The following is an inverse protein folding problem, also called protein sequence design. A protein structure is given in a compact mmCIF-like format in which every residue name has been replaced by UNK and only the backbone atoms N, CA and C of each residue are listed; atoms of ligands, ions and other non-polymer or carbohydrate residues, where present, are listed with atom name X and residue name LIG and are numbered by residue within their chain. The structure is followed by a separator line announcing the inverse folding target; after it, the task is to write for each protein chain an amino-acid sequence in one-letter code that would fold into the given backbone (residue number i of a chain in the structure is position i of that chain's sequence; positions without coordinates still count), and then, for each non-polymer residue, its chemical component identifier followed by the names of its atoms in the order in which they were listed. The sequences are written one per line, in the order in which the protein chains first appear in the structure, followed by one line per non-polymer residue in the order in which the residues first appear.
data_IF_274918862383
#
_entry.id   IF_274918862383
#
_cell.length_a   1.000
_cell.length_b   1.000
_cell.length_c   1.000
_cell.angle_alpha   90.00
_cell.angle_beta   90.00
_cell.angle_gamma   90.00
#
_symmetry.space_group_name_H-M   'P 1'
#
loop_
_entity.id
_entity.type
_entity.pdbx_description
1 polymer ?
#
# COMPACT_ATOMS: atom_id res chain seq x y z
N UNK A 1 5.01 -19.17 27.48
CA UNK A 1 5.88 -18.23 27.46
C UNK A 1 5.19 -16.96 26.89
N UNK A 2 5.26 -15.88 27.93
CA UNK A 2 4.62 -14.68 27.82
C UNK A 2 5.35 -13.42 26.83
N UNK A 3 4.71 -12.84 26.18
CA UNK A 3 4.96 -11.27 25.21
C UNK A 3 6.24 -10.70 25.25
N UNK A 4 7.28 -11.13 25.76
CA UNK A 4 8.52 -10.53 25.60
C UNK A 4 9.54 -10.59 24.34
N UNK A 5 8.45 -11.69 23.33
CA UNK A 5 9.40 -12.01 21.78
C UNK A 5 8.60 -10.85 21.17
N UNK A 6 7.23 -10.42 21.14
CA UNK A 6 7.22 -9.33 20.55
C UNK A 6 7.24 -8.09 20.44
N UNK A 7 8.07 -7.62 21.60
CA UNK A 7 8.59 -7.02 21.75
C UNK A 7 9.43 -6.52 21.23
N UNK A 8 10.98 -7.67 21.06
CA UNK A 8 11.72 -7.41 20.31
C UNK A 8 11.88 -6.89 18.91
N UNK A 9 10.55 -7.51 18.51
CA UNK A 9 10.75 -6.91 16.86
C UNK A 9 10.19 -5.46 16.84
N UNK A 10 10.81 -4.36 17.13
CA UNK A 10 10.30 -2.69 16.92
C UNK A 10 9.88 -2.58 15.51
N UNK A 11 8.73 -2.63 14.88
CA UNK A 11 8.64 -2.68 13.27
C UNK A 11 9.56 -1.50 12.62
N UNK A 12 10.57 -1.87 11.86
CA UNK A 12 10.85 -1.46 10.93
C UNK A 12 9.76 -1.93 9.77
N UNK A 13 9.08 -1.12 10.09
CA UNK A 13 8.02 -1.53 8.64
C UNK A 13 8.33 -0.34 7.50
N UNK A 14 9.56 -0.60 6.91
CA UNK A 14 10.08 -0.02 5.52
C UNK A 14 8.90 -0.29 4.67
N UNK A 15 8.02 0.77 4.62
CA UNK A 15 6.97 1.12 3.36
C UNK A 15 8.30 0.93 2.34
N UNK A 16 7.73 0.59 1.53
CA UNK A 16 8.53 1.05 0.30
C UNK A 16 8.44 2.08 -0.06
N UNK A 17 8.78 3.17 -0.22
CA UNK A 17 8.41 4.50 -0.10
C UNK A 17 7.97 4.85 -1.62
N UNK A 18 6.40 4.35 -2.21
CA UNK A 18 6.13 5.10 -3.31
C UNK A 18 6.57 6.45 -3.65
N UNK A 19 6.80 6.73 -4.64
CA UNK A 19 6.80 8.32 -5.63
C UNK A 19 6.55 9.10 -4.25
N UNK A 20 7.79 9.83 -4.13
CA UNK A 20 8.09 11.06 -3.04
C UNK A 20 7.91 12.03 -4.34
N UNK A 21 6.49 12.65 -4.14
CA UNK A 21 6.18 14.09 -4.46
C UNK A 21 4.62 13.82 -4.98
N UNK A 22 3.94 15.14 -4.34
CA UNK A 22 2.28 15.55 -4.74
C UNK A 22 1.64 16.05 -2.84
N UNK A 23 2.15 16.65 -2.44
CA UNK A 23 1.12 17.25 -1.17
C UNK A 23 -0.01 18.32 -1.78
N UNK A 24 -0.71 17.57 -1.86
CA UNK A 24 -2.28 18.07 -1.68
C UNK A 24 -3.48 17.53 -1.18
N UNK A 25 -4.11 17.21 -0.14
CA UNK A 25 -5.04 17.27 0.51
C UNK A 25 -6.18 18.06 -0.74
N UNK A 26 -6.79 17.49 -1.29
CA UNK A 26 -7.92 17.79 -2.49
C UNK A 26 -9.23 16.78 -2.39
N UNK A 27 -10.75 16.63 -1.70
CA UNK A 27 -11.50 15.88 -1.27
C UNK A 27 -11.51 15.15 -2.66
N UNK A 28 -10.81 13.98 -1.82
CA UNK A 28 -10.38 12.93 -1.91
C UNK A 28 -11.37 11.60 -3.40
N UNK A 29 -12.61 11.93 -3.18
CA UNK A 29 -13.31 11.09 -3.55
C UNK A 29 -13.66 11.49 -5.14
N UNK A 30 -13.16 12.66 -5.62
CA UNK A 30 -13.56 12.77 -6.91
C UNK A 30 -12.48 12.45 -8.31
N UNK A 31 -10.95 12.20 -7.61
CA UNK A 31 -9.96 11.96 -8.50
C UNK A 31 -9.91 10.45 -8.68
N UNK A 32 -10.27 9.97 -7.55
CA UNK A 32 -10.16 8.20 -8.11
C UNK A 32 -10.70 7.37 -8.50
N UNK A 33 -10.48 7.15 -9.62
CA UNK A 33 -10.96 6.08 -10.71
C UNK A 33 -11.22 4.92 -9.99
N UNK A 34 -12.72 4.22 -10.44
CA UNK A 34 -13.24 3.07 -9.51
C UNK A 34 -13.02 2.65 -8.26
N UNK A 35 -13.13 3.68 -7.36
CA UNK A 35 -13.40 3.51 -5.54
C UNK A 35 -14.23 2.49 -5.35
N UNK A 36 -13.73 1.46 -5.07
CA UNK A 36 -14.66 0.54 -4.27
C UNK A 36 -14.41 0.32 -2.84
N UNK A 37 -15.79 0.42 -2.06
CA UNK A 37 -15.77 0.55 -0.92
C UNK A 37 -16.02 -1.16 -0.52
N UNK A 38 -14.66 -1.24 0.85
CA UNK A 38 -14.52 -2.68 1.35
C UNK A 38 -16.01 -2.89 2.44
N UNK A 39 -16.38 -4.01 1.79
CA UNK A 39 -18.12 -4.44 3.07
C UNK A 39 -17.40 -4.91 4.23
N UNK A 40 -17.94 -5.19 5.13
CA UNK A 40 -17.90 -5.97 6.74
C UNK A 40 -18.39 -6.82 6.69
N UNK A 41 -18.83 -7.89 7.86
CA UNK A 41 -19.22 -8.92 8.16
C UNK A 41 -21.28 -8.92 8.12
N UNK A 42 -21.10 -7.64 8.46
CA UNK A 42 -22.69 -7.09 8.28
C UNK A 42 -23.55 -7.47 6.99
N UNK A 43 -23.33 -7.38 5.58
CA UNK A 43 -24.18 -7.87 4.29
C UNK A 43 -23.92 -9.41 4.15
N UNK A 44 -22.42 -10.19 5.22
CA UNK A 44 -23.00 -11.03 5.02
C UNK A 44 -24.00 -12.18 5.67
N UNK A 45 -23.57 -11.55 7.10
CA UNK A 45 -24.34 -12.50 8.08
C UNK A 45 -26.09 -12.14 7.61
N UNK A 46 -26.43 -10.98 7.08
CA UNK A 46 -27.89 -10.47 6.61
C UNK A 46 -27.85 -11.56 5.69
N UNK A 47 -28.00 -11.97 4.23
CA UNK A 47 -27.83 -12.78 3.09
C UNK A 47 -28.17 -14.40 3.70
N UNK A 48 -26.80 -15.21 5.09
CA UNK A 48 -26.58 -15.44 5.26
C UNK A 48 -28.26 -16.27 6.47
N UNK A 49 -28.74 -15.03 7.13
CA UNK A 49 -29.87 -15.23 8.01
C UNK A 49 -31.17 -15.44 6.74
N UNK A 50 -31.07 -14.82 5.68
CA UNK A 50 -32.14 -14.67 4.69
C UNK A 50 -32.21 -15.98 3.50
N UNK A 51 -31.01 -17.34 4.39
CA UNK A 51 -31.34 -18.18 3.41
C UNK A 51 -30.57 -18.86 2.43
N UNK A 52 -29.57 -18.01 2.36
CA UNK A 52 -28.48 -18.19 0.43
C UNK A 52 -27.66 -19.25 1.30
N UNK A 53 -27.42 -20.28 0.36
CA UNK A 53 -26.15 -21.37 0.11
C UNK A 53 -25.08 -21.14 -0.30
N UNK A 54 -25.15 -19.99 -1.43
CA UNK A 54 -23.52 -19.08 -1.95
C UNK A 54 -23.95 -17.77 -2.02
N UNK A 55 -23.10 -17.33 -1.19
CA UNK A 55 -23.17 -15.68 -1.63
C UNK A 55 -21.77 -15.10 -2.41
N UNK A 56 -21.76 -14.28 -3.37
CA UNK A 56 -20.88 -14.26 -4.03
C UNK A 56 -20.30 -13.04 -3.85
N UNK A 57 -19.34 -12.36 -2.80
CA UNK A 57 -18.74 -11.07 -2.45
C UNK A 57 -18.24 -10.15 -3.51
N UNK A 58 -18.40 -9.18 -3.52
CA UNK A 58 -17.44 -8.36 -4.26
C UNK A 58 -16.39 -8.21 -3.58
N UNK A 59 -15.81 -6.54 -3.11
CA UNK A 59 -14.64 -6.36 -1.71
C UNK A 59 -15.03 -6.45 -0.24
N UNK A 60 -15.01 -7.72 0.04
CA UNK A 60 -14.70 -7.85 1.49
C UNK A 60 -13.72 -7.62 1.70
N UNK A 61 -13.51 -7.40 3.43
CA UNK A 61 -12.45 -7.90 4.16
C UNK A 61 -12.34 -9.41 4.45
N UNK A 62 -11.09 -9.41 4.06
CA UNK A 62 -10.86 -11.69 4.18
C UNK A 62 -11.31 -11.99 5.36
N UNK A 63 -10.91 -11.26 6.51
CA UNK A 63 -11.83 -11.91 7.94
C UNK A 63 -13.09 -11.99 8.10
N UNK A 64 -13.66 -10.76 6.78
CA UNK A 64 -15.51 -10.65 6.87
C UNK A 64 -16.23 -11.97 6.56
N UNK A 65 -15.81 -12.62 5.11
CA UNK A 65 -15.78 -13.90 5.32
C UNK A 65 -15.74 -15.49 5.71
N UNK A 66 -14.76 -15.40 7.21
CA UNK A 66 -15.12 -16.25 7.46
C UNK A 66 -15.58 -16.14 9.52
N UNK A 67 -15.70 -14.43 9.74
CA UNK A 67 -16.11 -14.40 10.81
C UNK A 67 -17.51 -14.18 11.04
N UNK A 68 -18.12 -14.35 9.65
CA UNK A 68 -19.97 -14.06 9.36
C UNK A 68 -20.45 -14.97 10.01
N UNK A 69 -20.33 -16.56 9.65
CA UNK A 69 -21.18 -17.40 10.40
C UNK A 69 -20.86 -17.79 11.79
N UNK A 70 -19.92 -18.04 12.43
CA UNK A 70 -19.56 -17.38 13.88
C UNK A 70 -20.25 -16.64 14.45
N UNK A 71 -19.99 -15.26 14.11
CA UNK A 71 -20.93 -13.77 14.56
C UNK A 71 -22.43 -14.00 14.13
N UNK A 72 -23.06 -14.76 13.23
CA UNK A 72 -24.45 -15.16 13.05
C UNK A 72 -24.73 -16.18 14.58
N UNK A 73 -24.33 -17.03 14.76
CA UNK A 73 -24.34 -17.83 15.22
C UNK A 73 -24.44 -17.71 17.45
N UNK A 74 -23.86 -16.54 17.23
CA UNK A 74 -23.32 -15.15 18.46
C UNK A 74 -22.14 -15.97 19.47
N UNK A 75 -21.37 -16.47 18.61
CA UNK A 75 -19.74 -16.20 18.99
C UNK A 75 -19.17 -15.08 19.45
N UNK A 76 -17.93 -15.06 20.61
CA UNK A 76 -17.19 -14.05 20.81
C UNK A 76 -16.90 -13.38 19.22
N UNK A 77 -16.29 -12.44 19.49
CA UNK A 77 -16.40 -11.27 18.85
C UNK A 77 -14.74 -11.12 18.48
N UNK A 78 -14.17 -11.17 20.10
CA UNK A 78 -12.34 -11.52 19.57
C UNK A 78 -11.79 -12.53 19.12
N UNK A 79 -12.75 -13.74 19.72
CA UNK A 79 -11.91 -14.98 19.23
C UNK A 79 -12.45 -15.70 17.73
N UNK A 80 -13.63 -14.73 17.17
CA UNK A 80 -14.21 -14.95 15.61
C UNK A 80 -13.14 -14.14 15.26
N UNK A 81 -12.88 -12.78 15.54
CA UNK A 81 -11.52 -11.97 14.61
C UNK A 81 -10.62 -12.49 14.45
N UNK A 82 -10.32 -12.67 15.84
CA UNK A 82 -8.66 -13.55 15.50
C UNK A 82 -8.49 -14.91 15.01
N UNK A 83 -9.73 -15.87 15.17
CA UNK A 83 -9.66 -17.04 14.07
C UNK A 83 -9.75 -16.89 12.92
N UNK A 84 -10.67 -15.79 12.42
CA UNK A 84 -10.50 -15.29 10.82
C UNK A 84 -9.51 -14.59 10.37
N UNK A 85 -8.63 -13.82 11.17
CA UNK A 85 -7.14 -13.73 10.57
C UNK A 85 -6.52 -14.75 10.91
N UNK A 86 -6.28 -15.75 11.34
CA UNK A 86 -5.68 -16.65 11.35
C UNK A 86 -5.82 -17.21 9.98
N UNK A 87 -7.07 -17.84 9.65
CA UNK A 87 -6.94 -18.64 8.59
C UNK A 87 -7.12 -17.40 7.32
N UNK A 88 -7.37 -16.66 6.96
CA UNK A 88 -7.65 -15.60 6.30
C UNK A 88 -6.94 -16.52 4.46
N UNK A 89 -5.57 -16.65 4.83
CA UNK A 89 -4.41 -16.34 3.85
C UNK A 89 -3.74 -17.80 3.83
N UNK A 90 -5.04 -19.38 4.33
CA UNK A 90 -4.66 -20.12 4.52
C UNK A 90 -3.21 -21.32 5.59
N UNK A 91 -2.74 -21.72 5.17
CA UNK A 91 -1.74 -22.30 5.93
C UNK A 91 -0.24 -21.48 6.14
N UNK A 92 -0.16 -20.41 5.68
CA UNK A 92 0.53 -19.47 5.68
C UNK A 92 1.70 -19.67 6.92
N UNK A 93 0.41 -19.88 8.33
CA UNK A 93 1.39 -19.90 9.42
C UNK A 93 2.10 -21.28 9.88
N UNK A 94 1.97 -22.30 8.99
CA UNK A 94 2.24 -23.49 9.11
C UNK A 94 3.69 -23.33 9.04
N UNK A 95 4.28 -24.31 9.50
CA UNK A 95 6.13 -25.12 9.15
C UNK A 95 5.87 -26.30 8.67
N UNK A 96 7.07 -26.46 7.75
CA UNK A 96 6.67 -25.17 6.55
C UNK A 96 5.76 -25.08 6.09
N UNK A 97 5.69 -23.52 5.36
CA UNK A 97 4.35 -22.79 5.18
C UNK A 97 3.89 -23.76 3.86
N UNK A 98 2.52 -23.63 3.67
CA UNK A 98 1.49 -24.41 2.27
C UNK A 98 0.52 -24.07 2.05
N UNK A 99 0.03 -24.31 0.98
CA UNK A 99 -1.21 -23.65 0.27
C UNK A 99 -2.08 -24.05 0.33
N UNK A 100 -2.20 -25.11 1.32
CA UNK A 100 -3.39 -25.41 2.20
C UNK A 100 -4.43 -24.73 2.98
N UNK A 101 -5.94 -25.47 3.22
CA UNK A 101 -6.46 -24.54 4.32
C UNK A 101 -5.95 -25.48 6.01
N UNK A 102 -6.60 -24.53 6.80
CA UNK A 102 -6.05 -24.41 8.16
C UNK A 102 -7.62 -25.06 8.90
N UNK A 103 -7.84 -26.18 9.53
CA UNK A 103 -9.32 -26.18 10.23
C UNK A 103 -9.53 -25.42 11.81
N UNK A 104 -10.35 -25.09 11.94
CA UNK A 104 -10.64 -24.17 12.97
C UNK A 104 -12.06 -25.06 13.75
N UNK A 105 -11.88 -25.14 15.33
CA UNK A 105 -12.78 -25.38 15.79
C UNK A 105 -12.68 -23.93 17.00
N UNK A 106 -14.14 -23.86 16.81
CA UNK A 106 -14.25 -22.21 18.18
C UNK A 106 -15.01 -22.77 18.53
N UNK A 107 -14.27 -22.50 20.16
CA UNK A 107 -15.46 -22.73 21.46
C UNK A 107 -15.33 -21.52 22.25
N UNK A 108 -15.93 -21.36 23.50
CA UNK A 108 -16.57 -20.51 24.15
C UNK A 108 -15.32 -19.64 24.44
N UNK A 109 -14.34 -19.88 24.99
CA UNK A 109 -13.40 -19.17 25.50
C UNK A 109 -11.80 -19.40 24.92
N UNK A 110 -12.02 -20.20 23.88
CA UNK A 110 -11.06 -20.39 23.11
C UNK A 110 -11.19 -20.61 21.81
N UNK A 111 -10.15 -20.70 20.31
CA UNK A 111 -10.20 -21.40 19.19
C UNK A 111 -9.16 -22.56 19.08
N UNK A 112 -9.28 -23.64 18.61
CA UNK A 112 -8.01 -24.51 18.40
C UNK A 112 -8.12 -24.54 16.50
N UNK A 113 -6.77 -24.10 15.84
CA UNK A 113 -6.27 -24.28 15.06
C UNK A 113 -5.47 -25.39 14.48
N UNK A 114 -5.63 -26.04 13.59
CA UNK A 114 -5.07 -27.52 13.15
C UNK A 114 -4.75 -27.31 11.40
N UNK A 115 -3.36 -27.44 11.09
CA UNK A 115 -2.67 -27.49 9.81
C UNK A 115 -3.53 -28.62 8.96
N UNK A 116 -3.96 -29.08 8.07
CA UNK A 116 -4.52 -29.97 7.11
C UNK A 116 -3.18 -30.44 6.40
N UNK A 117 -2.34 -30.00 5.79
CA UNK A 117 -1.19 -30.56 5.47
C UNK A 117 -0.59 -31.49 5.79
N UNK A 118 -0.07 -32.53 5.54
CA UNK A 118 0.87 -33.78 5.62
C UNK A 118 2.05 -33.35 5.68
N UNK A 119 2.79 -33.53 6.81
CA UNK A 119 4.06 -33.08 7.15
C UNK A 119 4.43 -31.80 7.55
N UNK A 120 3.28 -30.76 7.79
CA UNK A 120 3.36 -29.70 8.48
C UNK A 120 2.90 -29.53 9.73
N UNK A 121 3.25 -28.44 10.58
CA UNK A 121 2.95 -28.69 11.87
C UNK A 121 2.58 -26.89 12.45
N UNK A 122 1.59 -26.74 13.52
CA UNK A 122 1.66 -25.40 14.01
C UNK A 122 2.51 -24.99 15.21
N UNK A 123 3.23 -24.28 15.68
CA UNK A 123 3.73 -23.49 16.89
C UNK A 123 2.81 -22.34 17.69
N UNK A 124 3.17 -22.38 18.69
CA UNK A 124 2.88 -21.02 19.08
C UNK A 124 2.82 -19.81 18.79
N UNK A 125 4.48 -19.99 18.27
CA UNK A 125 5.15 -18.74 17.52
C UNK A 125 4.73 -18.51 16.47
N UNK A 126 4.69 -19.43 15.37
CA UNK A 126 3.78 -19.57 14.09
C UNK A 126 2.68 -18.87 13.76
N UNK A 127 1.77 -19.35 14.94
CA UNK A 127 0.44 -18.58 14.91
C UNK A 127 0.41 -17.15 15.22
N UNK A 128 1.17 -16.79 16.28
CA UNK A 128 1.05 -16.01 17.00
C UNK A 128 1.96 -14.85 16.27
N UNK A 129 2.96 -15.13 15.02
CA UNK A 129 3.60 -13.99 14.07
C UNK A 129 2.36 -13.62 13.12
N UNK A 130 2.08 -14.89 12.63
CA UNK A 130 1.06 -14.56 11.64
C UNK A 130 0.40 -13.20 11.95
N UNK A 131 -0.46 -12.66 13.20
CA UNK A 131 -0.83 -11.22 13.48
C UNK A 131 -0.07 -10.17 13.00
N UNK A 132 1.52 -10.35 12.54
CA UNK A 132 2.21 -9.33 12.05
C UNK A 132 1.86 -9.67 10.52
N UNK A 133 1.53 -10.11 9.80
CA UNK A 133 1.21 -10.67 8.14
C UNK A 133 0.28 -10.06 7.92
N UNK A 134 0.88 -9.31 6.97
CA UNK A 134 0.00 -8.00 6.11
C UNK A 134 -0.37 -6.76 7.20
N UNK A 135 0.26 -6.70 8.23
CA UNK A 135 -0.64 -5.66 9.14
C UNK A 135 1.22 -4.68 9.86
N UNK A 136 0.47 -3.32 9.92
CA UNK A 136 1.42 -2.49 11.04
C UNK A 136 2.02 -3.01 12.40
N UNK A 137 0.73 -3.15 12.96
CA UNK A 137 0.82 -3.65 14.37
C UNK A 137 0.16 -5.01 14.41
N UNK A 138 0.98 -5.79 15.35
CA UNK A 138 0.38 -7.11 15.45
C UNK A 138 -0.66 -7.27 16.75
N UNK A 139 -0.50 -6.13 17.33
CA UNK A 139 -1.66 -6.16 18.66
C UNK A 139 -2.79 -5.56 18.56
N UNK A 140 -3.10 -4.66 17.53
CA UNK A 140 -4.35 -3.64 17.11
C UNK A 140 -4.46 -3.91 15.68
N UNK A 141 -5.46 -4.41 15.11
CA UNK A 141 -5.40 -4.78 13.58
C UNK A 141 -6.99 -4.03 13.00
N UNK A 142 -6.90 -3.22 12.77
CA UNK A 142 -8.28 -1.95 12.24
C UNK A 142 -8.79 -2.48 11.48
N UNK A 143 -10.37 -2.78 11.62
CA UNK A 143 -11.01 -3.56 10.67
C UNK A 143 -12.04 -1.82 10.90
N UNK A 144 -13.05 -2.59 9.30
CA UNK A 144 -14.42 -1.78 9.29
C UNK A 144 -15.01 -1.47 10.61
N UNK A 145 -15.45 -2.39 11.60
CA UNK A 145 -16.60 -2.41 12.71
C UNK A 145 -15.23 -2.25 13.61
N UNK A 146 -14.23 -2.27 13.88
CA UNK A 146 -13.72 -2.35 15.02
C UNK A 146 -12.05 -2.69 14.67
N UNK A 147 -11.84 -2.96 16.35
CA UNK A 147 -10.20 -3.03 16.54
C UNK A 147 -10.55 -4.35 16.99
N UNK A 148 -9.92 -5.72 16.52
CA UNK A 148 -9.32 -6.83 16.90
C UNK A 148 -7.78 -6.59 17.86
N UNK A 149 -7.96 -6.88 18.75
CA UNK A 149 -7.11 -6.22 20.15
C UNK A 149 -6.49 -8.06 20.53
N UNK A 150 -5.14 -8.45 20.21
CA UNK A 150 -4.69 -9.17 20.50
C UNK A 150 -3.28 -9.57 21.31
N UNK A 151 -3.57 -8.29 22.46
CA UNK A 151 -2.48 -8.03 23.53
C UNK A 151 -2.59 -8.69 24.32
N UNK A 152 -3.54 -9.27 24.95
CA UNK A 152 -4.16 -10.31 26.07
C UNK A 152 -3.85 -11.77 25.02
N UNK A 153 -3.75 -12.18 24.24
CA UNK A 153 -3.86 -13.09 23.08
C UNK A 153 -2.50 -14.20 23.75
N UNK A 154 -3.21 -15.31 24.25
CA UNK A 154 -2.02 -16.61 24.48
C UNK A 154 -2.05 -17.62 23.37
N UNK A 155 -1.20 -18.60 23.33
CA UNK A 155 -1.35 -19.27 22.75
C UNK A 155 -0.07 -20.49 22.98
N UNK A 156 -0.74 -21.86 22.82
CA UNK A 156 -0.64 -23.15 23.49
C UNK A 156 -0.83 -24.24 22.43
N UNK A 157 0.37 -25.21 22.19
CA UNK A 157 0.45 -26.21 21.34
C UNK A 157 -0.67 -27.10 22.64
N UNK A 158 -1.10 -27.73 21.21
CA UNK A 158 -2.06 -28.74 21.73
C UNK A 158 -1.42 -30.49 21.69
N UNK A 159 -1.11 -30.05 20.07
CA UNK A 159 -0.13 -31.20 19.37
C UNK A 159 1.16 -30.56 18.62
N UNK A 160 1.71 -31.31 17.52
CA UNK A 160 2.91 -31.09 16.73
C UNK A 160 1.68 -30.26 15.67
N UNK A 161 0.48 -30.33 15.59
CA UNK A 161 -0.35 -29.79 14.02
C UNK A 161 -1.21 -28.44 14.37
N UNK A 162 -1.84 -28.85 16.32
CA UNK A 162 -2.72 -27.56 16.92
C UNK A 162 -1.96 -27.20 17.43
N UNK A 163 -2.73 -25.58 17.26
CA UNK A 163 -2.39 -24.41 18.67
C UNK A 163 -3.87 -24.10 18.81
N UNK A 164 -3.93 -23.61 20.24
CA UNK A 164 -5.13 -23.04 21.05
C UNK A 164 -4.92 -21.83 20.95
N UNK A 165 -5.69 -20.93 21.00
CA UNK A 165 -5.61 -19.57 20.82
C UNK A 165 -7.06 -18.99 21.96
N UNK A 166 -6.47 -18.57 22.69
CA UNK A 166 -7.34 -17.58 23.61
C UNK A 166 -7.51 -16.00 24.27
N UNK A 167 -8.05 -15.64 24.60
CA UNK A 167 -7.97 -13.88 25.75
C UNK A 167 -7.97 -12.56 24.08
N UNK A 168 -8.40 -12.95 23.12
CA UNK A 168 -8.28 -11.96 21.94
C UNK A 168 -10.10 -11.31 22.77
N UNK A 169 -10.01 -10.01 21.79
CA UNK A 169 -11.22 -9.06 22.03
C UNK A 169 -11.22 -8.42 21.07
N UNK A 170 -12.81 -7.58 20.78
CA UNK A 170 -12.75 -6.70 19.61
C UNK A 170 -13.49 -5.45 20.40
N UNK A 171 -12.43 -4.58 20.14
CA UNK A 171 -12.89 -3.05 20.36
C UNK A 171 -14.28 -2.42 19.48
N UNK A 172 -15.76 -2.75 19.65
CA UNK A 172 -16.22 -2.30 18.15
C UNK A 172 -15.76 -0.62 18.17
N UNK A 173 -15.92 0.06 16.70
CA UNK A 173 -15.64 1.49 16.53
C UNK A 173 -16.83 2.41 17.12
N UNK A 174 -16.90 3.57 17.31
CA UNK A 174 -17.79 4.89 17.73
C UNK A 174 -18.82 4.94 16.84
N UNK A 175 -18.73 3.73 15.30
CA UNK A 175 -19.48 4.20 14.34
C UNK A 175 -19.23 3.22 13.40
N UNK A 176 -20.21 2.92 12.23
CA UNK A 176 -19.75 2.16 11.16
C UNK A 176 -18.72 3.06 10.10
N UNK A 177 -18.17 1.85 9.91
CA UNK A 177 -16.91 2.94 8.89
C UNK A 177 -16.68 1.62 7.39
N UNK A 178 -16.95 2.56 6.09
CA UNK A 178 -16.54 1.73 5.13
C UNK A 178 -14.53 2.14 4.48
N UNK A 179 -13.94 1.11 4.61
CA UNK A 179 -12.55 1.03 4.03
C UNK A 179 -12.90 1.28 2.32
N UNK A 180 -12.51 2.83 1.71
CA UNK A 180 -12.49 2.91 0.50
C UNK A 180 -11.24 2.72 0.11
N UNK A 181 -10.90 1.66 -0.86
CA UNK A 181 -10.26 1.68 -1.67
C UNK A 181 -10.28 1.93 -3.36
N UNK A 182 -8.77 2.40 -3.81
CA UNK A 182 -8.96 2.77 -5.20
C UNK A 182 -7.60 2.56 -6.07
N UNK A 183 -7.84 3.63 -7.14
CA UNK A 183 -6.35 3.85 -7.99
C UNK A 183 -6.48 4.67 -8.81
N UNK A 184 -5.29 5.76 -8.83
CA UNK A 184 -5.22 6.59 -9.12
C UNK A 184 -4.17 7.11 -9.94
N UNK A 185 -4.83 7.52 -11.27
CA UNK A 185 -4.36 7.15 -12.47
C UNK A 185 -2.49 8.38 -12.08
N UNK A 186 -1.55 8.42 -11.98
CA UNK A 186 -0.62 8.87 -11.61
C UNK A 186 0.24 9.47 -13.04
N UNK A 187 0.27 9.09 -13.82
CA UNK A 187 0.80 9.43 -15.17
C UNK A 187 0.65 8.34 -15.88
N UNK A 188 2.03 7.91 -17.32
CA UNK A 188 2.25 7.14 -17.74
C UNK A 188 3.61 6.96 -18.27
N UNK A 189 4.63 5.42 -17.55
CA UNK A 189 5.56 5.35 -17.48
C UNK A 189 6.26 4.46 -18.56
N UNK A 190 7.82 4.96 -18.95
CA UNK A 190 8.79 4.01 -19.80
C UNK A 190 10.11 4.00 -18.65
N UNK A 191 10.43 2.70 -18.89
CA UNK A 191 11.43 2.23 -18.34
C UNK A 191 12.88 1.49 -18.88
N UNK A 192 13.98 1.89 -18.80
CA UNK A 192 14.93 1.71 -19.53
C UNK A 192 15.85 0.46 -18.46
N UNK A 193 16.12 -0.62 -18.97
CA UNK A 193 16.55 -1.44 -17.97
C UNK A 193 18.30 -1.51 -18.27
N UNK A 194 19.21 -1.09 -17.68
CA UNK A 194 20.88 -1.57 -17.87
C UNK A 194 21.63 -1.82 -16.61
N UNK A 195 23.14 -2.13 -17.18
CA UNK A 195 23.99 -2.16 -16.22
C UNK A 195 25.16 -2.09 -16.29
N UNK A 196 25.76 -1.39 -15.35
CA UNK A 196 27.36 -1.44 -14.79
C UNK A 196 28.43 -2.34 -14.32
N UNK A 197 29.34 -2.27 -14.87
CA UNK A 197 30.06 -2.65 -13.79
C UNK A 197 31.92 -2.26 -13.72
N UNK A 198 31.77 -1.20 -14.36
CA UNK A 198 33.27 -0.58 -13.74
C UNK A 198 33.49 0.47 -13.07
N UNK A 199 33.95 0.36 -12.20
CA UNK A 199 33.89 0.76 -10.30
C UNK A 199 33.81 2.06 -10.46
N UNK A 200 34.95 2.74 -11.39
CA UNK A 200 34.71 4.25 -11.30
C UNK A 200 33.53 4.62 -11.69
N UNK A 201 32.73 4.31 -12.65
CA UNK A 201 31.39 4.18 -12.88
C UNK A 201 30.07 4.59 -11.74
N UNK A 202 30.84 2.99 -11.42
CA UNK A 202 29.54 2.77 -10.03
C UNK A 202 29.83 3.97 -8.82
N UNK A 203 30.89 4.20 -8.41
CA UNK A 203 31.58 4.62 -7.51
C UNK A 203 31.10 6.57 -7.85
N UNK A 204 31.08 7.07 -8.79
CA UNK A 204 30.67 8.31 -9.33
C UNK A 204 29.28 8.75 -9.99
N UNK A 205 28.27 7.57 -10.18
CA UNK A 205 26.91 7.52 -10.33
C UNK A 205 26.41 8.35 -9.55
N UNK A 206 26.44 8.31 -7.72
CA UNK A 206 25.44 9.21 -7.09
C UNK A 206 25.64 10.53 -6.97
N UNK A 207 26.88 10.93 -7.39
CA UNK A 207 27.22 12.26 -7.69
C UNK A 207 26.73 12.67 -8.86
N UNK A 208 26.77 11.96 -10.00
CA UNK A 208 26.42 12.34 -10.99
C UNK A 208 24.78 12.50 -11.12
N UNK A 209 24.07 11.70 -11.11
CA UNK A 209 22.55 11.54 -11.26
C UNK A 209 21.60 12.98 -10.73
N UNK A 210 22.12 13.76 -9.78
CA UNK A 210 21.50 14.77 -9.63
C UNK A 210 22.39 16.04 -10.65
N UNK A 211 23.56 16.19 -10.90
CA UNK A 211 23.84 16.74 -12.30
C UNK A 211 23.02 16.66 -13.47
N UNK A 212 22.85 15.40 -14.08
CA UNK A 212 22.02 15.07 -15.01
C UNK A 212 20.75 15.26 -14.86
N UNK A 213 20.46 14.99 -14.19
CA UNK A 213 18.56 15.23 -13.68
C UNK A 213 18.46 16.85 -13.84
N UNK A 214 19.18 18.23 -13.82
CA UNK A 214 19.24 19.06 -14.03
C UNK A 214 19.35 19.69 -15.56
N UNK A 215 20.50 18.46 -16.13
CA UNK A 215 20.36 18.75 -17.29
C UNK A 215 18.91 18.32 -18.60
N UNK A 216 18.66 17.42 -17.89
CA UNK A 216 17.25 16.56 -18.54
C UNK A 216 16.48 17.56 -18.36
N UNK A 217 16.20 18.98 -17.60
CA UNK A 217 15.05 19.88 -17.22
C UNK A 217 15.41 20.79 -18.39
N UNK A 218 16.71 21.41 -18.61
CA UNK A 218 16.82 22.05 -19.67
C UNK A 218 16.64 21.64 -20.89
N UNK A 219 16.62 20.15 -21.14
CA UNK A 219 16.99 19.38 -22.41
C UNK A 219 15.04 19.36 -22.60
N UNK A 220 14.54 19.28 -21.65
CA UNK A 220 13.02 18.85 -21.44
C UNK A 220 12.54 20.19 -22.16
N UNK A 221 12.54 21.28 -21.79
CA UNK A 221 12.22 22.67 -21.98
C UNK A 221 12.78 22.63 -23.87
N UNK A 222 14.00 22.52 -24.50
CA UNK A 222 14.44 22.82 -25.77
C UNK A 222 13.85 21.54 -26.53
N UNK A 223 13.46 20.48 -26.60
CA UNK A 223 12.99 19.56 -27.37
C UNK A 223 11.52 19.39 -27.05
N UNK A 224 10.68 20.15 -26.43
CA UNK A 224 9.62 20.29 -26.63
C UNK A 224 8.88 21.71 -26.55
N UNK A 225 9.97 22.69 -27.12
CA UNK A 225 9.92 24.22 -27.14
C UNK A 225 8.97 24.60 -26.02
N UNK A 226 8.92 24.44 -24.94
CA UNK A 226 8.67 24.86 -23.45
C UNK A 226 7.19 24.49 -23.38
N UNK A 227 6.85 23.80 -24.09
CA UNK A 227 5.11 23.14 -23.74
C UNK A 227 5.05 22.04 -22.92
N UNK A 228 6.20 21.19 -22.58
CA UNK A 228 6.66 20.12 -21.33
C UNK A 228 6.86 20.95 -20.15
N UNK A 229 6.36 21.03 -19.07
CA UNK A 229 6.73 21.65 -17.54
C UNK A 229 7.82 20.30 -17.46
N UNK A 230 9.10 20.41 -16.93
CA UNK A 230 9.94 19.71 -16.33
C UNK A 230 9.28 19.18 -14.93
N UNK A 231 8.54 20.25 -14.10
CA UNK A 231 8.13 20.10 -13.04
C UNK A 231 7.05 18.66 -12.83
N UNK A 232 6.48 18.54 -13.99
CA UNK A 232 5.56 17.18 -14.49
C UNK A 232 5.90 15.95 -14.65
N UNK A 233 7.73 16.11 -14.84
CA UNK A 233 8.47 14.66 -15.26
C UNK A 233 9.05 13.72 -13.84
N UNK A 234 8.99 12.55 -13.85
CA UNK A 234 9.73 12.29 -12.98
C UNK A 234 10.52 11.51 -13.58
N UNK A 235 11.82 11.85 -13.74
CA UNK A 235 12.92 10.58 -13.67
C UNK A 235 13.94 9.87 -12.70
N UNK A 236 13.60 9.12 -12.28
CA UNK A 236 14.36 8.04 -11.07
C UNK A 236 15.47 7.14 -12.07
N UNK A 237 16.17 6.74 -11.07
CA UNK A 237 17.31 5.98 -11.46
C UNK A 237 17.04 5.33 -9.79
N UNK A 238 16.85 3.86 -10.06
CA UNK A 238 17.28 2.74 -9.27
C UNK A 238 18.09 1.67 -9.21
N UNK A 239 19.42 2.10 -8.72
CA UNK A 239 20.74 1.46 -8.32
C UNK A 239 20.28 0.21 -7.35
N UNK A 240 20.17 -1.34 -7.91
CA UNK A 240 20.36 -2.50 -7.46
C UNK A 240 21.53 -2.94 -7.28
N UNK A 241 21.96 -3.31 -5.93
CA UNK A 241 23.43 -3.38 -5.66
C UNK A 241 23.85 -2.49 -4.90
N UNK A 242 23.09 -1.73 -4.54
CA UNK A 242 23.23 -0.49 -3.29
C UNK A 242 22.77 -0.13 -2.40
N UNK A 243 21.95 -1.31 -2.21
CA UNK A 243 20.85 -1.20 -1.07
C UNK A 243 19.61 -0.52 -1.23
N UNK A 244 19.32 -0.37 -2.30
CA UNK A 244 18.20 0.46 -2.42
C UNK A 244 16.68 -0.70 -2.15
N UNK A 245 17.29 -1.96 -1.73
CA UNK A 245 15.85 -2.34 -1.24
C UNK A 245 15.52 -2.37 0.32
N UNK A 246 16.40 -2.19 1.01
CA UNK A 246 16.54 -2.11 2.79
C UNK A 246 17.06 -0.52 3.02
N UNK A 247 17.29 0.52 2.39
CA UNK A 247 16.86 1.56 2.34
C UNK A 247 18.28 1.97 3.55
N UNK A 248 19.43 1.61 3.33
CA UNK A 248 20.23 2.07 4.68
C UNK A 248 19.99 1.19 6.08
N UNK A 249 19.38 0.42 5.87
CA UNK A 249 19.25 -0.48 6.94
C UNK A 249 19.61 -2.46 6.39
N UNK A 250 21.07 -2.22 5.93
CA UNK A 250 21.87 -3.22 5.47
C UNK A 250 22.50 -3.81 6.59
N UNK A 251 22.20 -4.99 6.91
CA UNK A 251 23.20 -5.13 7.98
C UNK A 251 24.83 -5.93 7.61
N UNK A 252 25.12 -5.58 6.32
CA UNK A 252 26.58 -5.77 5.97
C UNK A 252 26.29 -4.44 4.61
N UNK A 253 27.84 -4.20 5.15
CA UNK A 253 28.22 -2.97 3.79
C UNK A 253 28.18 -3.75 2.47
N UNK A 254 27.37 -3.17 1.55
CA UNK A 254 27.92 -3.66 0.36
C UNK A 254 28.76 -3.07 -0.99
N UNK A 255 29.19 -3.91 -1.72
CA UNK A 255 30.35 -4.07 -2.79
C UNK A 255 30.42 -3.86 -4.06
N UNK A 256 29.31 -3.35 -4.46
CA UNK A 256 28.74 -4.16 -5.89
C UNK A 256 29.56 -4.25 -7.06
N UNK A 257 30.02 -5.28 -7.44
CA UNK A 257 31.52 -5.72 -8.70
C UNK A 257 30.71 -5.08 -9.55
N UNK A 258 29.12 -4.88 -9.89
CA UNK A 258 28.40 -4.92 -10.76
C UNK A 258 26.42 -4.46 -10.46
N UNK A 259 26.50 -3.51 -11.23
CA UNK A 259 25.01 -2.44 -10.53
C UNK A 259 24.46 -2.57 -11.81
N UNK A 260 23.05 -3.43 -11.22
CA UNK A 260 21.53 -3.42 -12.17
C UNK A 260 20.99 -1.91 -12.02
N UNK A 261 21.04 -1.00 -13.26
CA UNK A 261 20.56 0.04 -13.13
C UNK A 261 19.20 0.34 -13.88
N UNK A 262 17.90 0.16 -13.74
CA UNK A 262 16.75 0.91 -13.60
C UNK A 262 16.21 2.59 -13.74
N UNK A 263 15.96 2.79 -14.94
CA UNK A 263 15.64 4.33 -15.02
C UNK A 263 14.19 4.08 -15.26
N UNK A 264 13.35 4.87 -14.80
CA UNK A 264 11.71 5.06 -14.91
C UNK A 264 11.67 6.48 -15.50
N UNK A 265 10.74 6.98 -16.70
CA UNK A 265 10.61 7.94 -16.87
C UNK A 265 8.76 7.82 -17.00
N UNK A 266 8.93 8.91 -16.21
CA UNK A 266 7.18 9.08 -15.30
C UNK A 266 6.51 10.36 -16.15
N UNK A 267 5.85 10.66 -17.27
CA UNK A 267 5.23 11.74 -17.27
C UNK A 267 3.66 11.62 -17.33
N UNK A 268 2.44 13.32 -17.84
CA UNK A 268 1.22 12.81 -17.56
C UNK A 268 1.21 11.78 -19.00
N UNK A 269 1.85 11.89 -20.46
CA UNK A 269 1.50 10.58 -21.36
C UNK A 269 1.97 10.03 -21.82
N UNK A 270 2.08 8.99 -22.21
CA UNK A 270 3.01 7.68 -22.61
C UNK A 270 3.75 8.54 -23.99
N UNK A 271 3.43 9.31 -24.84
CA UNK A 271 4.27 9.77 -25.67
C UNK A 271 5.20 10.54 -25.47
N UNK A 272 4.52 11.43 -24.98
CA UNK A 272 5.85 12.36 -23.76
C UNK A 272 6.99 11.52 -23.02
N UNK A 273 6.67 10.14 -22.32
CA UNK A 273 7.52 9.66 -21.33
C UNK A 273 8.74 8.94 -22.22
N UNK A 274 7.89 8.28 -22.98
CA UNK A 274 8.77 7.72 -24.35
C UNK A 274 10.15 8.50 -25.35
N UNK A 275 9.31 9.64 -25.40
CA UNK A 275 9.91 10.68 -26.22
C UNK A 275 11.45 11.16 -25.34
N UNK A 276 10.86 11.16 -23.85
CA UNK A 276 11.90 11.78 -23.15
C UNK A 276 13.31 10.47 -22.86
N UNK A 277 12.62 9.24 -22.92
CA UNK A 277 13.28 8.29 -22.82
C UNK A 277 14.58 7.86 -23.38
N UNK A 278 14.15 8.53 -25.01
CA UNK A 278 15.30 8.36 -25.80
C UNK A 278 16.80 9.11 -25.50
N UNK A 279 15.83 10.37 -25.11
CA UNK A 279 17.21 11.54 -24.93
C UNK A 279 18.11 10.74 -23.33
N UNK A 280 17.21 10.77 -22.30
CA UNK A 280 17.53 10.23 -21.12
C UNK A 280 18.21 9.25 -21.25
N UNK A 281 18.30 8.00 -21.90
CA UNK A 281 18.77 6.81 -22.83
C UNK A 281 20.01 7.10 -23.12
N UNK A 282 20.52 8.01 -23.92
CA UNK A 282 21.46 8.50 -25.02
C UNK A 282 22.50 9.10 -24.11
N UNK A 283 22.08 10.36 -23.22
CA UNK A 283 23.13 10.89 -22.42
C UNK A 283 22.96 10.26 -21.02
N UNK A 284 22.73 9.29 -20.76
CA UNK A 284 22.71 8.32 -19.86
C UNK A 284 24.05 7.40 -20.03
N UNK A 285 24.43 6.86 -20.61
CA UNK A 285 25.27 6.68 -21.81
C UNK A 285 26.64 7.19 -21.45
N UNK A 286 26.72 8.39 -21.65
CA UNK A 286 27.45 9.74 -21.79
C UNK A 286 27.74 10.50 -20.75
N UNK A 287 27.50 10.22 -19.42
CA UNK A 287 27.34 11.10 -18.14
C UNK A 287 29.41 11.40 -18.28
N UNK A 288 29.39 12.35 -18.05
CA UNK A 288 30.93 12.97 -17.61
C UNK A 288 31.37 12.13 -16.67
N UNK A 289 32.40 11.49 -16.86
CA UNK A 289 33.07 10.76 -15.38
C UNK A 289 34.47 11.47 -15.94
N UNK A 290 34.76 12.06 -14.75
CA UNK A 290 35.72 13.17 -14.17
C UNK A 290 37.18 12.50 -14.78
N UNK A 291 37.44 11.05 -14.60
CA UNK A 291 38.67 10.03 -14.57
C UNK A 291 38.73 10.17 -16.19
N UNK A 292 37.56 9.75 -16.85
CA UNK A 292 38.06 9.69 -18.37
C UNK A 292 38.28 10.60 -19.38
N UNK A 293 38.85 10.54 -20.29
CA UNK A 293 38.94 11.48 -21.32
C UNK A 293 38.30 11.01 -22.42
N UNK A 294 37.38 12.02 -23.49
CA UNK A 294 36.07 11.51 -24.20
C UNK A 294 35.01 11.44 -23.95
N UNK A 295 34.25 10.46 -24.74
CA UNK A 295 33.29 10.25 -24.92
C UNK A 295 33.27 8.62 -24.35
N UNK A 296 33.00 8.53 -23.38
CA UNK A 296 32.60 6.79 -22.86
C UNK A 296 31.36 6.31 -22.90
N UNK A 297 31.20 5.16 -23.44
CA UNK A 297 30.00 4.92 -22.64
C UNK A 297 29.60 4.34 -21.40
N UNK A 298 29.06 4.09 -20.20
CA UNK A 298 29.54 4.39 -18.78
C UNK A 298 27.94 3.11 -18.54
N UNK A 299 26.51 3.19 -19.46
CA UNK A 299 25.93 2.17 -19.49
C UNK A 299 25.86 1.00 -20.51
N UNK A 300 25.31 -0.51 -20.24
CA UNK A 300 25.47 -1.48 -20.75
C UNK A 300 23.47 -1.47 -20.93
N UNK A 301 22.96 -1.60 -22.08
CA UNK A 301 21.52 -1.55 -22.17
C UNK A 301 21.03 -3.08 -22.51
N UNK A 302 20.38 -3.75 -21.74
CA UNK A 302 19.38 -4.97 -22.11
C UNK A 302 18.94 -5.20 -23.30
N UNK A 303 18.65 -4.48 -24.11
CA UNK A 303 17.43 -4.49 -25.71
C UNK A 303 18.40 -3.49 -26.63
N UNK A 304 17.55 -2.68 -27.44
CA UNK A 304 17.75 -2.07 -28.50
C UNK A 304 16.46 -2.38 -29.33
N UNK A 305 15.71 -1.23 -29.28
CA UNK A 305 15.81 0.12 -28.29
C UNK A 305 15.76 -0.06 -27.11
N UNK A 306 16.35 0.56 -26.02
CA UNK A 306 16.81 0.38 -24.69
C UNK A 306 15.72 0.67 -23.75
N UNK A 307 14.54 1.73 -24.40
CA UNK A 307 13.26 1.92 -23.70
C UNK A 307 11.96 1.24 -24.08
N UNK A 308 11.61 0.74 -22.75
CA UNK A 308 10.25 -0.26 -22.84
C UNK A 308 9.26 0.61 -22.32
N UNK A 309 7.98 0.98 -23.01
CA UNK A 309 6.92 1.18 -22.79
C UNK A 309 6.11 0.53 -21.61
N UNK A 310 6.04 0.89 -20.59
CA UNK A 310 5.12 0.09 -19.35
C UNK A 310 3.42 0.29 -19.36
N UNK A 311 3.31 1.64 -20.45
CA UNK A 311 1.97 2.34 -19.82
C UNK A 311 1.40 3.04 -18.55
N UNK A 312 0.29 3.50 -18.41
CA UNK A 312 -0.62 3.94 -17.12
C UNK A 312 -0.08 3.41 -15.84
N UNK A 313 0.47 4.37 -14.90
CA UNK A 313 0.89 3.84 -13.69
C UNK A 313 -0.23 4.56 -12.64
N UNK A 314 -0.55 3.49 -11.93
CA UNK A 314 -1.57 3.80 -10.70
C UNK A 314 -1.05 3.78 -9.50
N UNK A 315 -1.47 4.52 -8.25
CA UNK A 315 -0.74 4.45 -7.46
C UNK A 315 -2.24 4.38 -6.39
N UNK A 316 -2.18 3.54 -5.64
CA UNK A 316 -3.15 2.72 -4.84
C UNK A 316 -3.25 4.09 -3.35
N UNK A 317 -5.00 4.00 -3.59
CA UNK A 317 -5.18 4.84 -2.71
C UNK A 317 -6.38 4.16 -1.52
N UNK A 318 -6.10 4.26 -0.14
CA UNK A 318 -7.24 4.39 0.76
C UNK A 318 -7.29 5.39 1.50
N UNK A 319 -8.40 5.57 1.82
CA UNK A 319 -9.28 6.30 2.80
C UNK A 319 -9.96 5.98 4.14
N UNK A 320 -9.93 5.90 5.55
CA UNK A 320 -10.70 5.50 6.36
C UNK A 320 -11.51 6.25 6.20
N UNK A 321 -12.96 5.88 6.29
CA UNK A 321 -14.20 6.95 6.03
C UNK A 321 -14.43 7.06 7.20
N UNK A 322 -13.91 7.64 8.42
CA UNK A 322 -14.14 8.75 9.38
C UNK A 322 -12.65 9.38 9.61
N UNK A 323 -12.25 10.32 9.54
CA UNK A 323 -11.76 11.49 10.68
C UNK A 323 -10.17 11.15 10.89
N UNK A 324 -9.36 12.09 10.74
CA UNK A 324 -8.09 12.91 10.95
C UNK A 324 -6.92 11.51 11.07
N UNK A 325 -6.46 12.05 9.95
CA UNK A 325 -5.36 11.43 9.30
C UNK A 325 -4.18 11.78 10.17
N UNK A 326 -3.61 10.57 10.74
CA UNK A 326 -1.53 10.75 11.98
C UNK A 326 -0.94 10.28 10.70
N UNK A 327 -1.12 10.55 9.45
CA UNK A 327 0.15 10.53 8.17
C UNK A 327 0.24 11.99 8.36
N UNK A 328 0.84 12.58 9.11
CA UNK A 328 1.82 13.94 9.44
C UNK A 328 2.24 14.71 10.62
N UNK A 329 3.56 13.48 10.93
CA UNK A 329 4.88 13.95 12.06
C UNK A 329 5.76 14.62 11.30
N UNK A 330 5.75 15.65 10.41
CA UNK A 330 7.14 16.42 10.24
C UNK A 330 6.53 17.78 10.33
N UNK A 331 6.80 19.08 10.98
CA UNK A 331 6.75 20.11 10.67
C UNK A 331 7.25 21.04 9.98
N UNK A 332 6.35 20.96 7.99
CA UNK A 332 6.95 22.57 7.56
C UNK A 332 7.33 24.06 8.18
N UNK A 333 8.48 24.39 7.84
CA UNK A 333 8.87 25.46 8.32
C UNK A 333 8.16 26.79 7.38
N UNK A 334 7.62 27.60 8.40
CA UNK A 334 7.07 28.58 7.76
C UNK A 334 7.23 29.62 6.87
N UNK A 335 7.05 29.85 5.67
CA UNK A 335 7.10 31.14 5.28
C UNK A 335 6.41 31.07 3.71
N UNK A 336 5.16 31.68 3.46
CA UNK A 336 4.87 32.45 2.62
C UNK A 336 3.86 33.45 2.35
N UNK A 337 3.78 34.75 2.21
CA UNK A 337 2.51 36.01 2.14
C UNK A 337 1.89 35.80 1.15
N UNK A 338 0.64 35.72 1.07
CA UNK A 338 -0.71 36.74 0.54
C UNK A 338 -1.72 36.15 1.04
N UNK A 339 -2.82 37.02 1.19
CA UNK A 339 -4.14 36.65 1.69
C UNK A 339 -5.17 36.44 0.63
N UNK A 340 -6.08 35.19 0.25
CA UNK A 340 -7.20 35.22 -0.35
C UNK A 340 -8.63 35.24 0.45
N UNK A 341 -9.21 36.36 0.95
CA UNK A 341 -10.57 36.23 1.27
C UNK A 341 -11.48 35.30 -0.04
N UNK A 342 -12.48 34.59 1.11
CA UNK A 342 -13.87 34.32 -0.08
C UNK A 342 -14.75 34.21 1.14
N UNK A 343 -16.10 34.66 0.92
CA UNK A 343 -16.94 34.93 1.86
C UNK A 343 -17.49 33.94 2.26
N UNK A 344 -18.53 33.60 3.61
CA UNK A 344 -19.43 32.30 3.56
C UNK A 344 -20.78 32.00 3.18
N UNK A 345 -21.00 31.05 2.45
CA UNK A 345 -22.16 30.50 1.99
C UNK A 345 -23.33 30.39 3.12
N UNK A 346 -24.64 31.02 2.98
CA UNK A 346 -25.76 30.49 3.78
C UNK A 346 -26.75 29.76 3.34
N UNK A 347 -26.49 28.85 4.30
CA UNK A 347 -27.73 27.93 3.53
C UNK A 347 -29.88 28.69 3.98
N UNK A 348 -30.63 28.96 3.01
CA UNK A 348 -32.10 28.57 2.97
C UNK A 348 -32.68 27.39 3.30
N UNK A 349 -33.50 27.27 4.14
CA UNK A 349 -34.23 26.68 4.61
C UNK A 349 -35.93 27.20 3.98
N UNK A 350 -36.43 26.65 2.85
CA UNK A 350 -37.63 26.50 2.68
C UNK A 350 -38.61 25.74 3.43
N UNK A 351 -39.30 26.27 4.10
CA UNK A 351 -40.55 26.09 4.64
C UNK A 351 -41.66 26.01 3.72
N UNK A 352 -42.46 24.70 3.19
CA UNK A 352 -43.90 24.83 3.05
C UNK A 352 -44.99 25.13 4.08
N UNK A 353 -45.67 26.31 3.64
CA UNK A 353 -47.21 26.32 4.26
C UNK A 353 -47.49 26.56 3.26
N UNK A 354 -49.16 25.46 3.52
CA UNK A 354 -50.17 25.46 2.52
C UNK A 354 -51.45 26.49 3.15
N UNK A 355 -51.96 27.08 2.78
CA UNK A 355 -53.44 27.80 2.84
C UNK A 355 -54.67 27.58 1.42
N UNK A 356 -55.21 27.99 1.83
CA UNK A 356 -56.65 27.26 0.73
C UNK A 356 -57.22 28.18 -0.47
N UNK A 357 -57.99 27.54 -1.20
CA UNK A 357 -58.83 27.64 -2.05
C UNK A 357 -60.16 28.69 -1.85
N UNK A 358 -60.30 29.64 -2.63
CA UNK A 358 -61.45 30.21 -2.94
C UNK A 358 -61.67 30.06 -4.83
N UNK A 359 -63.02 29.89 -5.29
CA UNK A 359 -63.72 30.05 -6.18
C UNK A 359 -63.92 31.83 -6.55
N UNK A 360 -64.32 31.61 -8.22
CA UNK A 360 -65.28 31.67 -8.70
C UNK A 360 -65.04 32.86 -9.82
N UNK A 361 -65.99 32.51 -10.83
CA UNK A 361 -65.79 32.82 -12.33
C UNK A 361 -65.82 33.41 -13.35
N UNK A 362 -65.40 33.56 -14.27
CA UNK A 362 -65.87 33.81 -15.82
C UNK A 362 -65.54 32.94 -16.90
#
# INVERSE_FOLDING_TARGET
MRAEYVKTKRPHASIISGARHASRVVTAAALISHTVAMMGVEPVKKLMRDGYDVILAGRAGDTALFAALPHLNGADPGLTRHMAKTIESGAACAIPPDASGLLVTLRDDHFDVTTLADGSGLTPRSVAAHTLYENADPFHITELSGTLDTTHATYEAVDERTVRVRGSRYIEADGYTNKLEGAELIGHQTVIVSDVRDKVVIERLPQLLPMAKKSFDSKILDVFDGRVDPDTIDIDYRLYGTGTVLIGTEPTRLQPQELGVLITITAPDQGTAHAISTFVAHASSHLPIPEYDGLVSTLAYAYSPPEMDRGPLYRFCSTPARTRSWWSTTPAPSRSKFPCHAPPYRATSTTATATPTSSTPH
#
